data_IF_325263967054
#
_entry.id   IF_325263967054
#
_cell.length_a   1.000
_cell.length_b   1.000
_cell.length_c   1.000
_cell.angle_alpha   90.00
_cell.angle_beta   90.00
_cell.angle_gamma   90.00
#
_symmetry.space_group_name_H-M   'P 1'
#
loop_
_entity.id
_entity.type
_entity.pdbx_description
1 polymer ?
#
# COMPACT_ATOMS: atom_id res chain seq x y z
N UNK A 1 -15.38 3.02 9.37
CA UNK A 1 -16.07 4.19 9.38
C UNK A 1 -17.28 3.92 8.45
N UNK A 2 -18.43 3.67 8.64
CA UNK A 2 -19.65 3.99 7.98
C UNK A 2 -20.40 4.83 7.92
N UNK A 3 -20.23 4.81 6.69
CA UNK A 3 -20.93 6.59 5.97
C UNK A 3 -22.17 6.40 6.27
N UNK A 4 -22.92 6.74 7.39
CA UNK A 4 -24.76 6.64 7.12
C UNK A 4 -24.78 7.73 6.05
N UNK A 5 -25.85 7.25 4.70
CA UNK A 5 -26.05 7.71 3.55
C UNK A 5 -27.29 7.57 4.12
N UNK A 6 -28.11 8.76 3.78
CA UNK A 6 -29.75 8.86 4.16
C UNK A 6 -30.32 8.87 2.83
N UNK A 7 -29.50 8.49 1.38
CA UNK A 7 -30.70 8.26 -0.07
C UNK A 7 -29.33 7.82 -0.66
N UNK A 8 -29.53 6.78 -1.51
CA UNK A 8 -29.04 6.65 -2.82
C UNK A 8 -29.42 6.96 -4.32
N UNK A 9 -28.78 7.81 -4.87
CA UNK A 9 -29.17 8.53 -6.26
C UNK A 9 -28.22 7.59 -7.29
N UNK A 10 -29.12 6.38 -8.43
CA UNK A 10 -28.45 5.81 -9.10
C UNK A 10 -29.01 5.76 -10.23
N UNK A 11 -28.07 5.57 -11.87
CA UNK A 11 -28.74 5.83 -12.64
C UNK A 11 -28.55 3.85 -13.39
N UNK A 12 -28.90 3.11 -12.83
CA UNK A 12 -28.14 1.11 -12.79
C UNK A 12 -29.90 1.32 -12.35
N UNK A 13 -30.74 1.03 -13.35
CA UNK A 13 -32.27 0.32 -13.47
C UNK A 13 -32.37 -0.98 -13.52
N UNK A 14 -31.35 -2.07 -13.82
CA UNK A 14 -31.47 -3.62 -13.66
C UNK A 14 -30.97 -3.96 -12.18
N UNK A 15 -30.87 -3.11 -11.40
CA UNK A 15 -30.48 -3.36 -10.12
C UNK A 15 -30.94 -3.40 -8.75
N UNK A 16 -31.18 -4.18 -8.22
CA UNK A 16 -32.36 -4.25 -6.38
C UNK A 16 -31.28 -3.22 -5.81
N UNK A 17 -32.27 -3.03 -5.14
CA UNK A 17 -31.70 -1.87 -3.90
C UNK A 17 -30.49 -2.32 -3.32
N UNK A 18 -30.45 -3.79 -2.56
CA UNK A 18 -29.40 -4.49 -1.97
C UNK A 18 -28.04 -3.91 -2.13
N UNK A 19 -27.92 -4.36 -3.83
CA UNK A 19 -26.95 -4.69 -4.86
C UNK A 19 -26.29 -3.21 -4.75
N UNK A 20 -27.20 -2.01 -5.26
CA UNK A 20 -26.66 -0.79 -4.95
C UNK A 20 -26.46 -0.05 -3.59
N UNK A 21 -26.77 -1.04 -2.40
CA UNK A 21 -26.12 -0.67 -1.51
C UNK A 21 -24.66 -1.30 -1.13
N UNK A 22 -24.98 -2.30 -1.52
CA UNK A 22 -23.88 -3.39 -1.46
C UNK A 22 -22.34 -2.48 -2.50
N UNK A 23 -22.71 -1.75 -3.45
CA UNK A 23 -21.42 -1.08 -4.39
C UNK A 23 -21.30 0.15 -4.12
N UNK A 24 -22.70 1.10 -3.45
CA UNK A 24 -21.93 2.08 -2.82
C UNK A 24 -21.68 1.65 -1.55
N UNK A 25 -21.03 0.39 -0.52
CA UNK A 25 -19.97 0.20 0.37
C UNK A 25 -19.04 -0.10 0.05
N UNK A 26 -18.87 -0.56 -1.10
CA UNK A 26 -17.15 -0.79 -2.37
C UNK A 26 -17.08 0.19 -2.54
N UNK A 27 -17.60 1.54 -3.00
CA UNK A 27 -17.56 2.71 -3.04
C UNK A 27 -16.55 3.35 -1.60
N UNK A 28 -16.82 3.41 -0.44
CA UNK A 28 -16.11 3.85 0.71
C UNK A 28 -15.11 3.20 1.42
N UNK A 29 -14.91 1.71 0.48
CA UNK A 29 -13.27 1.38 0.88
C UNK A 29 -12.95 2.13 0.04
N UNK A 30 -12.98 2.25 -1.29
CA UNK A 30 -12.27 2.81 -1.97
C UNK A 30 -11.91 4.20 -1.52
N UNK A 31 -12.90 5.34 -0.83
CA UNK A 31 -12.21 6.69 -0.05
C UNK A 31 -11.59 6.35 1.06
N UNK A 32 -11.68 5.52 1.78
CA UNK A 32 -10.60 4.82 2.90
C UNK A 32 -9.38 4.76 1.99
N UNK A 33 -9.15 4.22 0.81
CA UNK A 33 -8.14 4.05 0.24
C UNK A 33 -7.52 5.54 -0.14
N UNK A 34 -8.04 6.45 -0.37
CA UNK A 34 -7.88 8.02 -1.20
C UNK A 34 -7.79 8.30 0.36
N UNK A 35 -8.24 7.95 1.53
CA UNK A 35 -7.94 9.08 2.58
C UNK A 35 -6.83 8.51 2.89
N UNK A 36 -6.38 7.14 2.88
CA UNK A 36 -5.15 6.76 3.38
C UNK A 36 -3.75 7.29 2.80
N UNK A 37 -4.32 7.52 1.38
CA UNK A 37 -3.22 8.05 0.32
C UNK A 37 -2.73 9.81 0.31
N UNK A 38 -3.60 10.66 0.92
CA UNK A 38 -4.31 11.85 1.43
C UNK A 38 -3.02 11.95 2.85
N UNK A 39 -3.56 10.77 3.44
CA UNK A 39 -3.64 11.14 5.10
C UNK A 39 -1.81 10.36 5.34
N UNK A 40 -2.11 8.76 5.26
CA UNK A 40 -0.79 8.32 4.90
C UNK A 40 0.50 8.27 4.30
N UNK A 41 0.13 8.86 3.16
CA UNK A 41 1.72 9.12 2.21
C UNK A 41 1.71 10.15 2.36
N UNK A 42 1.43 11.06 3.08
CA UNK A 42 1.69 12.82 3.12
C UNK A 42 1.14 13.06 1.55
N UNK A 43 0.85 13.21 1.00
CA UNK A 43 0.24 13.27 -0.54
C UNK A 43 0.07 15.14 -0.71
N UNK A 44 -0.85 15.60 0.26
CA UNK A 44 -1.07 16.97 0.64
C UNK A 44 -0.02 17.95 0.57
N UNK A 45 1.57 17.46 1.26
CA UNK A 45 2.17 17.79 1.68
C UNK A 45 2.32 19.38 0.47
N UNK A 46 2.36 18.68 -0.92
CA UNK A 46 2.62 19.85 -2.03
C UNK A 46 3.88 20.14 -1.72
N UNK A 47 5.16 19.62 -1.81
CA UNK A 47 6.18 20.61 -1.41
C UNK A 47 6.69 21.79 -2.41
N UNK A 48 6.38 21.53 -3.42
CA UNK A 48 7.36 21.19 -4.87
C UNK A 48 5.79 22.88 -5.54
N UNK A 49 7.05 23.85 -5.74
CA UNK A 49 6.00 25.17 -6.82
C UNK A 49 5.28 25.50 -7.71
N UNK A 50 5.07 24.76 -8.45
CA UNK A 50 4.40 24.62 -9.53
C UNK A 50 3.17 23.40 -9.82
N UNK A 51 2.45 23.80 -10.46
CA UNK A 51 1.23 22.61 -10.57
C UNK A 51 1.43 21.30 -11.04
N UNK A 52 2.45 21.09 -11.97
CA UNK A 52 2.50 20.06 -13.19
C UNK A 52 3.76 19.45 -11.73
N UNK A 53 4.51 20.16 -11.35
CA UNK A 53 5.64 19.52 -10.07
C UNK A 53 4.56 18.91 -9.18
N UNK A 54 3.63 19.49 -8.75
CA UNK A 54 2.49 18.90 -7.33
C UNK A 54 1.66 17.60 -7.85
N UNK A 55 1.60 17.76 -9.33
CA UNK A 55 0.76 16.80 -10.25
C UNK A 55 1.75 15.35 -10.47
N UNK A 56 3.00 15.68 -10.36
CA UNK A 56 4.24 14.75 -10.56
C UNK A 56 4.17 14.05 -9.43
N UNK A 57 4.19 14.92 -8.22
CA UNK A 57 4.19 14.11 -6.67
C UNK A 57 3.03 13.56 -6.26
N UNK A 58 1.70 13.66 -6.66
CA UNK A 58 0.81 12.93 -6.38
C UNK A 58 0.38 11.44 -7.36
N UNK A 59 0.98 12.02 -8.38
CA UNK A 59 1.58 10.17 -9.29
C UNK A 59 2.60 9.14 -8.47
N UNK A 60 3.35 9.58 -7.62
CA UNK A 60 4.69 9.25 -7.20
C UNK A 60 4.14 8.84 -6.06
N UNK A 61 3.26 8.90 -5.65
CA UNK A 61 2.42 8.82 -4.21
C UNK A 61 1.40 7.54 -4.38
N UNK A 62 0.81 7.85 -5.83
CA UNK A 62 -0.27 6.60 -5.57
C UNK A 62 0.91 5.52 -6.06
N UNK A 63 1.74 5.65 -6.87
CA UNK A 63 2.41 4.53 -7.14
C UNK A 63 2.85 4.26 -5.84
N UNK A 64 3.34 4.73 -4.79
CA UNK A 64 4.16 4.00 -3.88
C UNK A 64 3.07 3.46 -2.82
N UNK A 65 1.59 4.00 -2.72
CA UNK A 65 0.60 3.30 -2.53
C UNK A 65 0.03 1.72 -3.10
N UNK A 66 -0.06 1.80 -4.32
CA UNK A 66 0.31 0.46 -5.31
C UNK A 66 1.43 -0.41 -4.89
N UNK A 67 2.38 0.10 -4.41
CA UNK A 67 3.73 -1.10 -4.46
C UNK A 67 3.29 -1.55 -2.96
N UNK A 68 3.02 -0.41 -2.02
CA UNK A 68 2.76 -1.41 -0.52
C UNK A 68 1.32 -2.64 -0.92
N UNK A 69 0.00 -2.00 -1.53
CA UNK A 69 -0.85 -2.96 -1.47
C UNK A 69 -0.56 -4.19 -2.42
N UNK A 70 0.56 -4.26 -3.67
CA UNK A 70 1.02 -5.34 -3.86
C UNK A 70 1.92 -5.90 -3.57
N UNK A 71 2.41 -5.83 -2.07
CA UNK A 71 3.61 -6.45 -2.18
C UNK A 71 2.86 -6.94 -0.56
N UNK A 72 1.50 -6.94 0.12
CA UNK A 72 1.14 -6.86 0.98
C UNK A 72 0.07 -8.45 0.31
N UNK A 73 -0.98 -8.16 -1.07
CA UNK A 73 -0.98 -8.82 -1.83
C UNK A 73 -0.05 -10.27 -2.52
N UNK A 74 1.26 -9.91 -2.69
CA UNK A 74 1.60 -11.03 -3.11
C UNK A 74 2.93 -11.68 -1.69
N UNK A 75 2.48 -11.22 -0.27
CA UNK A 75 2.66 -12.01 0.77
C UNK A 75 2.50 -13.82 0.61
N UNK A 76 3.62 -14.89 0.86
CA UNK A 76 2.78 -16.15 0.95
C UNK A 76 2.43 -16.11 1.97
N UNK A 77 1.86 -15.53 3.32
CA UNK A 77 1.30 -15.47 4.45
C UNK A 77 0.04 -14.74 4.00
N UNK A 78 -1.30 -14.98 3.64
CA UNK A 78 -2.18 -14.44 3.19
C UNK A 78 -2.96 -13.19 4.60
N UNK A 79 -2.58 -13.84 5.81
CA UNK A 79 -3.15 -12.79 6.78
C UNK A 79 -2.36 -11.79 7.20
N UNK A 80 -1.01 -12.07 6.95
CA UNK A 80 -0.03 -11.18 7.08
C UNK A 80 -0.39 -10.33 5.87
N UNK A 81 -0.46 -10.39 4.58
CA UNK A 81 -0.63 -9.59 3.83
C UNK A 81 -2.17 -8.73 3.77
N UNK A 82 -2.89 -9.05 4.18
CA UNK A 82 -4.15 -8.39 4.56
C UNK A 82 -4.26 -6.98 5.57
N UNK A 83 -3.09 -7.47 6.70
CA UNK A 83 -2.48 -6.57 7.77
C UNK A 83 -1.72 -5.63 7.15
N UNK A 84 -1.12 -6.07 6.13
CA UNK A 84 -0.02 -4.93 5.29
C UNK A 84 -0.70 -4.01 4.10
N UNK A 85 -2.13 -4.47 3.73
CA UNK A 85 -2.54 -3.77 2.67
C UNK A 85 -3.88 -2.66 3.79
N UNK A 86 -4.29 -2.83 4.82
CA UNK A 86 -4.97 -1.92 5.68
C UNK A 86 -3.84 -1.17 6.72
N UNK A 87 -2.55 -2.05 6.72
CA UNK A 87 -1.85 -0.95 7.24
C UNK A 87 -1.14 0.57 6.92
N UNK A 88 -1.23 1.40 7.96
CA UNK A 88 -1.20 3.07 7.39
C UNK A 88 0.35 3.08 6.77
N UNK A 89 0.36 3.91 5.68
CA UNK A 89 1.56 3.87 5.22
C UNK A 89 2.67 4.08 5.53
N UNK A 90 2.91 5.34 6.46
CA UNK A 90 3.73 5.45 7.69
C UNK A 90 4.41 4.10 8.21
N UNK A 91 3.69 3.40 8.77
CA UNK A 91 3.81 2.37 9.59
C UNK A 91 4.48 1.12 8.69
N UNK A 92 4.03 0.88 7.17
CA UNK A 92 4.72 0.18 6.84
C UNK A 92 6.05 0.11 6.54
N UNK A 93 6.14 1.46 5.92
CA UNK A 93 7.70 2.23 6.04
C UNK A 93 8.52 1.60 6.68
N UNK A 94 8.23 2.31 7.72
CA UNK A 94 9.12 1.83 8.90
C UNK A 94 9.53 0.72 9.21
N UNK A 95 8.35 -0.20 9.25
CA UNK A 95 8.44 -1.92 9.63
C UNK A 95 9.14 -2.89 8.76
N UNK A 96 9.00 -2.06 6.95
CA UNK A 96 9.18 -2.95 6.02
C UNK A 96 9.88 -2.57 4.98
N UNK A 97 10.47 -1.25 4.58
CA UNK A 97 11.43 -0.27 3.83
C UNK A 97 12.41 0.00 4.71
N UNK A 98 11.83 0.73 5.67
CA UNK A 98 13.11 1.37 6.42
C UNK A 98 14.24 0.31 7.05
N UNK A 99 14.43 -0.41 7.17
CA UNK A 99 14.96 -1.43 7.80
C UNK A 99 16.32 -1.23 8.10
N UNK A 100 17.10 -0.81 8.79
CA UNK A 100 18.16 -0.51 9.49
C UNK A 100 19.20 -1.28 9.04
N UNK A 101 19.87 -1.46 8.00
CA UNK A 101 21.08 -2.35 7.39
C UNK A 101 22.35 -1.37 7.23
N UNK A 102 23.85 -2.49 7.49
CA UNK A 102 24.84 -2.39 6.85
C UNK A 102 25.34 -2.70 5.49
N UNK A 103 25.77 -2.12 4.39
CA UNK A 103 26.11 -2.47 3.69
C UNK A 103 27.79 -2.67 3.70
N UNK A 104 28.10 -4.40 3.47
CA UNK A 104 29.54 -4.81 3.88
C UNK A 104 30.25 -5.21 2.37
N UNK A 105 30.78 -4.36 1.82
CA UNK A 105 31.68 -4.35 0.60
C UNK A 105 32.71 -5.68 1.30
N UNK A 106 32.94 -6.72 1.17
CA UNK A 106 33.58 -7.91 0.86
C UNK A 106 34.29 -8.68 -0.26
N UNK A 107 35.65 -8.33 -0.87
CA UNK A 107 35.96 -8.45 -1.97
C UNK A 107 34.90 -8.57 -3.23
N UNK A 108 34.15 -9.39 -3.58
CA UNK A 108 33.69 -9.34 -4.58
C UNK A 108 32.66 -9.77 -4.73
N UNK A 109 31.83 -9.60 -3.63
CA UNK A 109 30.42 -9.74 -2.59
C UNK A 109 30.09 -8.52 -2.25
N UNK A 110 29.04 -8.28 -2.09
CA UNK A 110 27.56 -6.83 -1.15
C UNK A 110 27.22 -7.39 -0.33
N UNK A 111 27.42 -7.77 1.04
CA UNK A 111 26.41 -8.33 2.15
C UNK A 111 26.00 -7.15 2.78
N UNK A 112 24.39 -7.82 2.71
CA UNK A 112 23.73 -6.43 3.14
C UNK A 112 23.03 -7.19 4.88
N UNK A 113 23.89 -6.64 5.82
CA UNK A 113 23.02 -7.04 7.14
C UNK A 113 22.47 -5.93 7.98
N UNK A 114 21.29 -6.63 7.87
CA UNK A 114 20.09 -6.23 8.91
C UNK A 114 20.52 -5.71 10.71
N UNK A 115 20.22 -4.75 11.21
CA UNK A 115 21.47 -4.34 12.16
C UNK A 115 19.95 -4.45 13.33
N UNK A 116 18.62 -4.60 13.06
CA UNK A 116 17.28 -4.51 14.11
C UNK A 116 16.94 -6.00 13.72
N UNK A 117 16.32 -6.73 14.71
CA UNK A 117 15.02 -7.57 14.16
C UNK A 117 13.69 -7.09 14.42
N UNK A 118 12.96 -7.25 13.67
CA UNK A 118 11.18 -6.85 13.60
C UNK A 118 10.48 -7.99 13.38
N UNK A 119 9.31 -8.64 14.04
CA UNK A 119 8.16 -9.11 13.81
C UNK A 119 8.10 -9.82 12.68
N UNK A 120 8.34 -8.88 11.42
CA UNK A 120 7.59 -8.28 9.74
C UNK A 120 8.85 -9.09 9.38
N UNK A 121 10.00 -9.21 9.51
CA UNK A 121 11.58 -9.83 8.81
C UNK A 121 11.21 -11.32 8.35
N UNK A 122 10.82 -12.10 8.99
CA UNK A 122 10.22 -13.64 8.46
C UNK A 122 9.03 -13.59 7.13
N UNK A 123 7.95 -12.80 7.03
CA UNK A 123 7.70 -12.26 6.32
C UNK A 123 7.81 -11.63 4.99
N UNK A 124 8.40 -10.38 5.69
CA UNK A 124 9.45 -9.41 4.63
C UNK A 124 10.30 -10.33 3.88
N UNK A 125 11.28 -11.70 4.03
CA UNK A 125 12.31 -12.34 3.59
C UNK A 125 11.53 -13.35 2.71
N UNK A 126 10.29 -13.92 3.29
CA UNK A 126 9.66 -15.20 2.42
C UNK A 126 8.75 -14.60 0.89
N UNK A 127 8.17 -13.08 1.33
CA UNK A 127 7.65 -12.37 0.36
C UNK A 127 8.95 -12.00 -0.38
N UNK A 128 9.95 -11.57 -0.42
CA UNK A 128 11.07 -11.56 -1.06
C UNK A 128 11.45 -12.74 -2.20
N UNK A 129 11.73 -14.12 -1.14
CA UNK A 129 12.09 -14.98 -2.07
C UNK A 129 10.46 -15.33 -3.13
N UNK A 130 9.73 -15.18 -2.87
CA UNK A 130 8.51 -15.25 -3.98
C UNK A 130 8.42 -14.63 -4.91
N UNK A 131 8.98 -13.02 -4.71
CA UNK A 131 9.05 -12.40 -5.79
C UNK A 131 10.39 -12.55 -6.57
N UNK A 132 11.56 -12.76 -6.32
CA UNK A 132 12.50 -13.47 -6.91
C UNK A 132 12.01 -14.31 -7.55
N UNK A 133 11.26 -15.29 -7.58
CA UNK A 133 11.09 -16.53 -8.15
C UNK A 133 9.79 -15.99 -9.24
N UNK A 134 9.20 -15.18 -8.98
CA UNK A 134 8.44 -14.62 -10.80
C UNK A 134 9.74 -14.21 -11.71
N UNK A 135 9.76 -15.63 -12.15
CA UNK A 135 10.48 -15.22 -13.45
C UNK A 135 9.03 -14.64 -14.86
N UNK A 136 9.41 -13.34 -15.09
CA UNK A 136 8.25 -12.80 -16.48
C UNK A 136 8.05 -13.63 -17.18
N UNK A 137 7.13 -14.92 -17.57
CA UNK A 137 6.90 -15.25 -18.77
C UNK A 137 6.99 -14.42 -19.97
#
# INVERSE_FOLDING_TARGET
>A
MTFDTFFYITTLRDRTAEAIVELANGRCDQENVIEQLKNGVNAMRMPVRDLKSNWAYLVIAALAWNLKAWFGLLMPNGVRGIQVVKMEFRRFLNTLILLPCQILRTGRKIVYRLLGYNDWLKDFFATWERIRKFKYA
#
